data_IF_239846850415
#
_entry.id   IF_239846850415
#
_cell.length_a   1.000
_cell.length_b   1.000
_cell.length_c   1.000
_cell.angle_alpha   90.00
_cell.angle_beta   90.00
_cell.angle_gamma   90.00
#
_symmetry.space_group_name_H-M   'P 1'
#
loop_
_entity.id
_entity.type
_entity.pdbx_description
1 polymer ?
#
# COMPACT_ATOMS: atom_id res chain seq x y z
N UNK A 1 24.77 15.01 6.14
CA UNK A 1 23.94 15.99 5.81
C UNK A 1 23.79 16.98 6.89
N UNK A 2 23.31 18.37 7.12
CA UNK A 2 22.85 18.57 8.27
C UNK A 2 21.45 18.98 8.50
N UNK A 3 20.73 17.73 8.90
CA UNK A 3 19.65 18.02 9.68
C UNK A 3 18.94 19.28 9.52
N UNK A 4 19.68 20.30 10.68
CA UNK A 4 18.98 21.32 11.22
C UNK A 4 19.07 22.45 10.47
N UNK A 5 19.91 22.38 9.54
CA UNK A 5 19.73 23.21 7.99
C UNK A 5 18.28 22.86 6.73
N UNK A 6 18.05 21.63 6.88
CA UNK A 6 16.87 21.52 6.11
C UNK A 6 15.39 21.06 6.82
N UNK A 7 15.72 21.06 8.34
CA UNK A 7 14.09 20.79 9.04
C UNK A 7 14.11 21.45 10.71
N UNK A 8 15.04 22.93 10.40
CA UNK A 8 15.18 23.53 11.75
C UNK A 8 15.78 22.93 13.22
N UNK A 9 14.59 23.61 14.21
CA UNK A 9 14.82 23.00 15.37
C UNK A 9 14.71 21.88 15.44
N UNK A 10 15.15 20.56 16.19
CA UNK A 10 14.96 19.34 16.28
C UNK A 10 13.65 19.15 17.25
N UNK A 11 13.70 20.74 18.39
CA UNK A 11 12.92 20.69 19.59
C UNK A 11 11.32 20.71 18.75
N UNK A 12 10.97 21.34 17.18
CA UNK A 12 9.91 21.55 16.96
C UNK A 12 9.37 20.35 15.93
N UNK A 13 10.11 18.99 16.00
CA UNK A 13 9.58 17.77 15.45
C UNK A 13 8.56 17.26 16.38
N UNK A 14 7.34 16.92 15.73
CA UNK A 14 5.82 16.68 16.04
C UNK A 14 6.38 15.15 17.11
N UNK A 15 7.22 14.48 16.94
CA UNK A 15 7.75 13.32 18.08
C UNK A 15 8.87 13.80 19.50
N UNK A 16 8.78 15.03 19.60
CA UNK A 16 9.59 15.76 20.76
C UNK A 16 8.64 15.65 21.83
N UNK A 17 8.69 15.25 22.95
CA UNK A 17 8.05 15.30 24.06
C UNK A 17 9.13 15.92 25.33
N UNK A 18 8.93 16.91 25.59
CA UNK A 18 10.30 17.99 26.79
C UNK A 18 11.21 18.01 26.14
N UNK A 19 12.01 17.06 26.58
CA UNK A 19 13.86 16.52 25.91
C UNK A 19 13.87 15.75 25.00
N UNK A 20 12.81 14.69 24.98
CA UNK A 20 12.92 13.54 24.26
C UNK A 20 12.32 12.94 23.43
N UNK A 21 12.38 12.17 22.60
CA UNK A 21 11.82 11.65 21.27
C UNK A 21 10.72 10.42 21.99
N UNK A 22 9.30 10.58 21.30
CA UNK A 22 8.32 9.78 21.92
C UNK A 22 7.98 9.01 20.76
N UNK A 23 8.44 7.16 20.74
CA UNK A 23 7.57 6.60 19.54
C UNK A 23 6.42 5.67 20.35
N UNK A 24 5.68 5.57 18.98
CA UNK A 24 4.14 4.87 19.44
C UNK A 24 5.27 3.13 19.80
N UNK A 25 5.19 2.60 20.89
CA UNK A 25 6.07 1.58 20.03
C UNK A 25 4.69 0.85 22.08
N UNK A 26 5.34 -0.80 21.82
CA UNK A 26 5.21 -1.69 22.43
C UNK A 26 6.04 -3.06 23.09
N UNK A 27 6.40 -3.26 23.90
CA UNK A 27 6.98 -4.08 24.00
C UNK A 27 6.41 -5.68 24.45
N UNK A 28 6.38 -6.84 23.39
CA UNK A 28 5.73 -7.88 24.26
C UNK A 28 6.94 -8.99 24.25
N UNK A 29 7.37 -9.41 25.09
CA UNK A 29 8.13 -10.35 25.28
C UNK A 29 9.48 -9.90 25.04
N UNK A 30 10.16 -10.79 24.04
CA UNK A 30 11.16 -10.15 23.56
C UNK A 30 11.08 -9.51 21.95
N UNK A 31 9.87 -9.00 21.80
CA UNK A 31 9.97 -8.56 20.70
C UNK A 31 9.52 -6.76 21.01
N UNK A 32 9.62 -5.89 20.09
CA UNK A 32 9.40 -4.38 20.13
C UNK A 32 8.78 -4.63 18.99
N UNK A 33 7.21 -3.80 19.28
CA UNK A 33 6.77 -3.75 18.09
C UNK A 33 6.15 -2.06 17.89
N UNK A 34 6.43 -1.14 16.75
CA UNK A 34 6.55 -0.05 16.99
C UNK A 34 6.18 0.58 15.70
N UNK A 35 5.54 1.55 15.07
CA UNK A 35 5.16 2.13 14.02
C UNK A 35 6.18 2.92 13.43
N UNK A 36 6.31 2.77 11.97
CA UNK A 36 7.28 3.71 11.71
C UNK A 36 7.11 5.30 11.68
N UNK A 37 8.16 6.49 11.86
CA UNK A 37 7.57 7.72 11.71
C UNK A 37 7.08 7.56 10.30
N UNK A 38 6.64 9.05 9.92
CA UNK A 38 6.68 9.18 8.48
C UNK A 38 8.11 10.03 8.28
N UNK A 39 8.35 9.88 7.32
CA UNK A 39 9.65 10.46 6.58
C UNK A 39 10.12 11.99 7.04
N UNK A 40 8.48 12.38 6.46
CA UNK A 40 8.48 14.47 6.95
C UNK A 40 7.71 14.47 6.97
N UNK A 41 7.18 15.73 6.68
CA UNK A 41 5.40 16.17 6.89
C UNK A 41 4.32 15.57 6.39
N UNK A 42 3.33 15.18 7.26
CA UNK A 42 2.47 13.71 6.47
C UNK A 42 1.58 14.78 5.48
N UNK A 43 1.05 15.92 5.45
CA UNK A 43 0.71 16.38 4.26
C UNK A 43 0.97 16.41 2.68
N UNK A 44 2.43 15.98 2.75
CA UNK A 44 2.98 16.22 1.72
C UNK A 44 3.33 14.37 1.15
N UNK A 45 2.25 13.79 1.89
CA UNK A 45 3.31 12.14 2.01
C UNK A 45 3.01 11.64 0.60
N UNK A 46 2.07 11.71 0.06
CA UNK A 46 2.03 11.17 -1.25
C UNK A 46 3.28 11.92 -2.32
N UNK A 47 3.41 13.10 -2.45
CA UNK A 47 4.47 13.31 -3.19
C UNK A 47 6.23 13.09 -2.42
N UNK A 48 6.09 13.48 -1.48
CA UNK A 48 7.78 12.91 -0.75
C UNK A 48 8.21 11.33 -0.95
N UNK A 49 6.93 10.39 -0.92
CA UNK A 49 6.88 8.91 -0.67
C UNK A 49 8.26 8.35 -1.65
N UNK A 50 8.12 8.92 -2.57
CA UNK A 50 9.22 8.18 -3.81
C UNK A 50 10.47 8.92 -3.98
N UNK A 51 10.38 10.13 -2.83
CA UNK A 51 11.79 11.14 -3.58
C UNK A 51 12.52 10.67 -2.75
N UNK A 52 14.17 10.65 -3.73
CA UNK A 52 14.70 9.91 -3.76
C UNK A 52 15.74 11.19 -3.30
N UNK A 53 15.33 12.53 -3.45
CA UNK A 53 16.13 13.80 -2.82
C UNK A 53 15.91 13.94 -1.20
N UNK A 54 14.85 13.63 -0.90
CA UNK A 54 13.91 13.95 0.30
C UNK A 54 14.63 13.82 1.14
N UNK A 55 15.23 14.28 2.44
CA UNK A 55 16.29 13.77 3.46
C UNK A 55 15.27 13.25 4.57
N UNK A 56 15.31 12.60 5.27
CA UNK A 56 14.41 12.27 6.65
C UNK A 56 14.40 13.40 7.64
N UNK A 57 13.38 13.57 8.12
CA UNK A 57 13.01 15.03 9.47
C UNK A 57 14.06 13.77 10.82
N UNK A 58 13.89 14.60 11.61
CA UNK A 58 14.93 14.62 12.90
C UNK A 58 14.22 13.56 13.89
N UNK A 59 12.66 13.28 13.40
CA UNK A 59 12.36 12.45 14.62
C UNK A 59 12.24 10.31 13.92
N UNK A 60 12.27 10.81 12.20
CA UNK A 60 12.43 9.28 11.32
C UNK A 60 14.03 9.01 11.70
N UNK A 61 15.09 9.94 11.71
CA UNK A 61 16.27 9.69 11.88
C UNK A 61 16.32 9.15 13.34
N UNK A 62 15.96 9.94 14.49
CA UNK A 62 16.20 9.46 15.64
C UNK A 62 15.61 8.28 15.80
N UNK A 63 14.40 7.27 15.36
CA UNK A 63 13.56 6.24 15.27
C UNK A 63 14.41 5.07 15.20
N UNK A 64 15.08 5.36 13.93
CA UNK A 64 16.00 3.92 13.52
C UNK A 64 17.36 3.98 14.62
N UNK A 65 18.27 5.34 14.98
CA UNK A 65 19.02 5.43 15.56
C UNK A 65 18.55 4.62 16.97
N UNK A 66 17.53 5.00 17.82
CA UNK A 66 16.92 4.46 18.73
C UNK A 66 16.96 3.00 18.70
N UNK A 67 16.34 2.20 17.54
CA UNK A 67 16.29 1.18 17.42
C UNK A 67 17.78 0.31 17.47
N UNK A 68 18.58 0.91 17.04
CA UNK A 68 19.93 0.38 16.49
C UNK A 68 20.79 0.44 18.19
N UNK A 69 20.60 1.76 18.82
CA UNK A 69 21.72 1.84 19.89
C UNK A 69 20.83 2.16 21.51
N UNK A 70 19.05 2.41 21.26
CA UNK A 70 18.52 2.32 22.57
C UNK A 70 18.09 1.07 22.93
N UNK A 71 17.22 0.40 21.54
CA UNK A 71 16.95 -1.29 21.99
C UNK A 71 17.98 -1.89 22.04
N UNK A 72 18.85 -2.17 21.11
CA UNK A 72 19.85 -3.43 21.39
C UNK A 72 18.83 -4.36 20.32
N UNK A 73 18.15 -4.31 19.63
CA UNK A 73 17.31 -5.25 19.06
C UNK A 73 18.60 -5.68 17.94
N UNK A 74 18.23 -7.51 17.31
CA UNK A 74 19.38 -8.17 16.66
C UNK A 74 18.69 -7.89 15.23
N UNK A 75 17.55 -7.45 14.96
CA UNK A 75 16.85 -7.67 13.72
C UNK A 75 15.56 -7.13 13.68
N UNK A 76 15.38 -6.15 12.48
CA UNK A 76 14.34 -5.65 12.04
C UNK A 76 13.24 -6.46 11.22
N UNK A 77 12.21 -6.36 11.89
CA UNK A 77 11.07 -7.32 10.72
C UNK A 77 10.06 -5.79 10.32
N UNK A 78 9.96 -5.48 9.09
CA UNK A 78 9.18 -4.45 8.74
C UNK A 78 8.08 -4.99 7.54
N UNK A 79 6.97 -4.97 8.57
CA UNK A 79 5.73 -5.54 7.64
C UNK A 79 5.06 -4.45 7.28
N UNK A 80 5.05 -4.60 5.72
CA UNK A 80 3.79 -3.21 5.10
C UNK A 80 3.81 -3.93 3.90
N UNK A 81 2.97 -3.11 2.88
CA UNK A 81 2.98 -3.01 1.39
C UNK A 81 4.56 -2.62 0.51
N UNK A 82 4.45 -1.50 1.78
CA UNK A 82 6.27 -0.66 0.99
C UNK A 82 6.52 -0.15 2.63
N UNK A 83 7.56 0.27 2.10
CA UNK A 83 8.22 1.55 3.04
C UNK A 83 9.53 2.77 2.62
N UNK A 84 9.37 3.47 3.59
CA UNK A 84 10.19 4.50 3.24
C UNK A 84 11.61 4.62 2.81
N UNK A 85 12.20 3.35 3.99
CA UNK A 85 13.62 3.45 4.08
C UNK A 85 14.56 3.34 2.61
N UNK A 86 13.99 2.50 2.40
CA UNK A 86 14.50 2.08 0.86
C UNK A 86 14.43 3.23 0.06
N UNK A 87 13.65 4.21 0.10
CA UNK A 87 13.50 5.31 -1.09
C UNK A 87 14.05 6.61 -0.44
N UNK A 88 15.17 6.20 0.84
CA UNK A 88 15.81 7.90 1.23
C UNK A 88 17.07 7.67 0.40
N UNK A 89 17.09 9.15 0.46
CA UNK A 89 18.43 10.01 -0.52
C UNK A 89 20.03 9.04 0.00
N UNK A 90 20.74 8.49 -1.71
CA UNK A 90 21.67 7.57 -1.45
C UNK A 90 21.73 6.69 -2.73
N UNK A 91 23.00 6.52 -2.92
CA UNK A 91 23.38 5.57 -4.04
C UNK A 91 21.93 4.10 -4.52
N UNK A 92 21.73 4.22 -5.80
CA UNK A 92 20.87 3.29 -6.40
C UNK A 92 21.16 1.75 -5.67
N UNK A 93 22.17 2.05 -5.98
CA UNK A 93 23.05 0.24 -5.39
C UNK A 93 24.13 0.65 -4.86
N UNK A 94 24.55 -0.96 -4.18
CA UNK A 94 26.20 -0.62 -3.23
C UNK A 94 26.62 0.57 -2.68
N UNK A 95 25.43 0.78 -1.80
CA UNK A 95 25.39 2.20 -0.51
C UNK A 95 26.61 1.61 0.55
N UNK A 96 26.99 3.02 0.60
CA UNK A 96 27.71 3.39 1.82
C UNK A 96 27.21 3.73 3.37
N UNK A 97 27.93 4.36 4.03
CA UNK A 97 28.04 4.89 5.45
C UNK A 97 27.41 6.62 5.10
N UNK A 98 27.66 7.12 3.94
CA UNK A 98 27.16 8.36 3.37
C UNK A 98 26.14 8.71 2.72
N UNK A 99 25.16 6.92 2.57
CA UNK A 99 23.95 7.02 2.49
C UNK A 99 22.76 6.70 3.42
N UNK A 100 22.06 7.34 3.37
CA UNK A 100 20.96 7.26 4.68
C UNK A 100 20.08 5.98 4.79
N UNK A 101 19.96 5.07 3.37
CA UNK A 101 19.11 3.76 3.89
C UNK A 101 20.57 3.06 5.09
N UNK A 102 21.60 3.30 4.69
CA UNK A 102 22.72 2.50 5.16
C UNK A 102 22.93 2.68 6.68
N UNK A 103 22.86 4.56 6.90
CA UNK A 103 23.12 5.32 7.62
C UNK A 103 22.08 4.43 9.29
N UNK A 104 21.12 4.56 8.53
CA UNK A 104 19.52 4.02 9.28
C UNK A 104 19.56 2.91 9.97
N UNK A 105 19.89 1.70 8.72
CA UNK A 105 19.70 0.53 9.52
C UNK A 105 20.83 -0.09 9.94
N UNK A 106 22.85 0.64 9.70
CA UNK A 106 23.67 0.08 9.95
C UNK A 106 23.71 -1.45 10.20
N UNK A 107 24.39 -1.98 11.18
CA UNK A 107 24.21 -3.53 10.62
C UNK A 107 23.18 -4.19 11.17
N UNK A 108 22.44 -3.74 11.24
CA UNK A 108 20.57 -4.45 11.57
C UNK A 108 20.35 -5.26 10.38
N UNK A 109 19.99 -6.39 10.07
CA UNK A 109 19.21 -7.14 9.43
C UNK A 109 18.20 -7.07 8.79
N UNK A 110 17.49 -6.41 7.51
CA UNK A 110 16.10 -6.22 7.57
C UNK A 110 15.53 -7.45 6.85
N UNK A 111 14.05 -8.33 7.76
CA UNK A 111 13.35 -9.05 6.90
C UNK A 111 12.16 -8.52 6.52
N UNK A 112 11.43 -8.51 5.27
CA UNK A 112 10.81 -7.70 4.78
C UNK A 112 9.62 -8.87 4.45
N UNK A 113 8.81 -9.01 5.10
CA UNK A 113 7.01 -9.81 5.04
C UNK A 113 6.38 -8.51 4.06
N UNK A 114 6.40 -8.47 2.78
CA UNK A 114 5.21 -7.72 2.28
C UNK A 114 3.78 -8.37 2.68
N UNK A 115 2.86 -7.34 2.94
CA UNK A 115 1.36 -7.53 3.19
C UNK A 115 1.02 -8.20 1.37
N UNK A 116 1.24 -7.25 0.56
CA UNK A 116 0.97 -8.08 -0.74
C UNK A 116 2.47 -7.78 -1.68
N UNK A 117 2.31 -8.84 -2.73
CA UNK A 117 2.92 -9.13 -3.77
C UNK A 117 3.36 -7.60 -4.33
N UNK A 118 4.36 -6.81 -4.27
CA UNK A 118 5.12 -5.89 -5.00
C UNK A 118 6.72 -6.22 -5.63
N UNK A 119 6.92 -6.40 -7.01
CA UNK A 119 7.96 -7.09 -7.24
C UNK A 119 9.00 -5.32 -7.37
N UNK A 120 8.69 -4.49 -7.31
CA UNK A 120 8.97 -3.20 -7.85
C UNK A 120 9.77 -2.65 -6.21
N UNK A 121 9.11 -2.72 -5.29
CA UNK A 121 9.15 -2.23 -3.78
C UNK A 121 10.26 -3.52 -3.15
N UNK A 122 9.75 -4.28 -3.34
CA UNK A 122 10.83 -5.68 -3.39
C UNK A 122 12.39 -5.55 -4.03
N UNK A 123 12.76 -5.10 -4.66
CA UNK A 123 13.84 -4.98 -5.75
C UNK A 123 14.73 -3.65 -5.07
N UNK A 124 13.87 -2.59 -4.89
CA UNK A 124 14.24 -1.31 -4.09
C UNK A 124 15.21 -1.81 -3.02
N UNK A 125 14.08 -2.60 -1.60
CA UNK A 125 14.40 -2.98 -0.51
C UNK A 125 15.63 -4.10 -0.70
N UNK A 126 15.71 -4.89 -1.44
CA UNK A 126 16.78 -5.81 -1.41
C UNK A 126 18.25 -4.52 -2.02
N UNK A 127 18.08 -3.66 -2.64
CA UNK A 127 18.80 -3.11 -3.81
C UNK A 127 19.84 -2.15 -2.24
N UNK A 128 18.78 -1.47 -1.51
CA UNK A 128 19.11 -0.30 -0.59
C UNK A 128 19.14 -0.46 0.40
N UNK A 129 18.51 -1.82 0.97
CA UNK A 129 18.41 -1.95 2.50
C UNK A 129 19.10 -3.28 2.65
N UNK A 130 19.75 -4.45 1.88
CA UNK A 130 19.80 -5.23 2.08
C UNK A 130 18.75 -6.50 2.59
N UNK A 131 17.43 -6.43 2.18
CA UNK A 131 16.65 -6.33 2.95
C UNK A 131 16.24 -8.51 2.42
N UNK A 132 15.93 -9.18 3.42
CA UNK A 132 15.48 -10.08 2.92
C UNK A 132 14.19 -10.00 2.93
N UNK A 133 13.33 -10.06 1.52
CA UNK A 133 12.26 -10.13 1.20
C UNK A 133 11.39 -11.46 1.06
N UNK A 134 9.99 -11.11 1.69
CA UNK A 134 9.15 -12.77 1.91
C UNK A 134 7.91 -12.26 0.93
N UNK A 135 7.84 -12.41 -0.30
CA UNK A 135 6.63 -12.57 -0.80
C UNK A 135 5.35 -13.72 -0.33
N UNK A 136 4.26 -13.42 -0.77
CA UNK A 136 3.03 -14.67 -0.86
C UNK A 136 3.20 -15.33 -2.18
N UNK A 137 3.06 -16.94 -2.14
CA UNK A 137 2.36 -17.42 -2.74
C UNK A 137 2.22 -17.29 -3.71
N UNK A 138 1.90 -17.14 -5.22
CA UNK A 138 0.62 -16.22 -6.14
C UNK A 138 -0.43 -17.48 -5.49
N UNK A 139 -1.40 -16.99 -6.06
CA UNK A 139 -2.90 -18.19 -6.14
C UNK A 139 -2.94 -18.60 -7.29
N UNK A 140 -3.10 -19.77 -7.57
CA UNK A 140 -3.91 -20.72 -8.95
C UNK A 140 -4.46 -19.91 -9.98
N UNK A 141 -3.87 -19.64 -10.52
CA UNK A 141 -4.58 -18.70 -12.29
C UNK A 141 -5.57 -19.55 -12.28
N UNK A 142 -6.54 -19.42 -11.78
CA UNK A 142 -8.11 -19.29 -12.17
C UNK A 142 -9.07 -18.51 -12.50
N UNK A 143 -9.75 -18.25 -13.21
CA UNK A 143 -10.37 -17.10 -13.68
C UNK A 143 -11.01 -16.62 -12.65
N UNK A 144 -11.31 -15.33 -11.59
CA UNK A 144 -11.84 -15.09 -10.42
C UNK A 144 -13.16 -14.56 -11.05
N UNK A 145 -14.19 -15.69 -10.37
CA UNK A 145 -15.63 -15.37 -11.15
C UNK A 145 -16.34 -14.45 -9.99
N UNK A 146 -16.72 -13.28 -10.62
CA UNK A 146 -17.51 -12.58 -9.76
C UNK A 146 -18.22 -12.88 -8.56
N UNK A 147 -18.19 -12.31 -7.53
CA UNK A 147 -19.51 -13.64 -6.11
C UNK A 147 -20.52 -13.23 -6.85
N UNK A 148 -21.05 -14.30 -6.51
CA UNK A 148 -22.57 -15.30 -7.40
C UNK A 148 -23.42 -13.82 -7.61
N UNK A 149 -23.61 -12.91 -6.28
CA UNK A 149 -24.63 -11.73 -6.64
C UNK A 149 -24.27 -10.55 -7.70
N UNK A 150 -22.75 -10.98 -7.88
CA UNK A 150 -22.56 -9.73 -9.20
C UNK A 150 -22.44 -10.80 -10.46
N UNK A 151 -23.03 -11.84 -10.37
CA UNK A 151 -23.29 -12.25 -11.76
C UNK A 151 -24.04 -11.54 -12.83
N UNK A 152 -25.58 -11.09 -12.10
CA UNK A 152 -26.44 -10.92 -13.37
C UNK A 152 -25.81 -9.60 -13.77
N UNK A 153 -25.40 -8.41 -12.65
CA UNK A 153 -24.59 -7.18 -13.81
C UNK A 153 -23.69 -7.56 -14.24
N UNK A 154 -23.11 -8.28 -13.73
CA UNK A 154 -21.73 -8.66 -15.26
C UNK A 154 -22.17 -8.99 -16.43
N UNK A 155 -22.99 -9.99 -16.38
CA UNK A 155 -23.79 -10.31 -17.61
C UNK A 155 -24.33 -9.39 -18.41
N UNK A 156 -25.19 -8.03 -17.66
CA UNK A 156 -25.62 -7.25 -18.21
C UNK A 156 -24.34 -6.11 -18.99
N UNK A 157 -23.62 -5.82 -17.96
CA UNK A 157 -22.31 -5.27 -18.44
C UNK A 157 -22.04 -5.83 -19.84
N UNK A 158 -21.87 -7.27 -19.84
CA UNK A 158 -21.19 -7.84 -20.72
C UNK A 158 -21.65 -7.75 -22.32
N UNK A 159 -23.20 -8.07 -21.80
CA UNK A 159 -24.79 -7.85 -23.15
C UNK A 159 -24.32 -5.93 -23.64
N UNK A 160 -24.17 -5.34 -22.80
CA UNK A 160 -24.09 -3.68 -22.80
C UNK A 160 -23.12 -3.93 -23.62
N UNK A 161 -21.58 -4.26 -23.42
CA UNK A 161 -20.54 -3.96 -24.50
C UNK A 161 -20.57 -4.27 -25.77
N UNK A 162 -21.64 -5.63 -25.98
CA UNK A 162 -21.47 -6.26 -26.90
C UNK A 162 -22.60 -5.93 -28.16
N UNK A 163 -23.36 -5.40 -27.12
CA UNK A 163 -24.67 -4.45 -28.09
C UNK A 163 -23.75 -2.96 -28.55
N UNK A 164 -23.11 -2.85 -28.68
CA UNK A 164 -22.24 -1.70 -29.36
C UNK A 164 -22.20 -1.49 -30.44
N UNK A 165 -23.28 -0.42 -31.17
CA UNK A 165 -23.84 -0.53 -32.92
C UNK A 165 -24.71 -1.13 -32.94
N UNK A 166 -25.18 -2.04 -32.42
CA UNK A 166 -26.21 -3.06 -33.34
C UNK A 166 -27.65 -2.23 -33.00
N UNK A 167 -28.09 -2.38 -31.90
CA UNK A 167 -29.09 -1.76 -31.34
C UNK A 167 -29.57 -0.78 -30.46
N UNK A 168 -29.35 0.06 -30.50
CA UNK A 168 -29.74 1.47 -30.15
C UNK A 168 -30.68 1.66 -29.16
N UNK A 169 -32.34 0.84 -29.17
CA UNK A 169 -33.23 1.00 -28.24
C UNK A 169 -32.98 -0.64 -27.13
N UNK A 170 -31.96 -1.62 -27.38
CA UNK A 170 -31.54 -2.58 -26.80
C UNK A 170 -30.39 -1.99 -25.99
N UNK A 171 -29.75 -0.77 -26.55
CA UNK A 171 -28.30 -0.59 -25.29
C UNK A 171 -29.39 0.70 -24.60
N UNK A 172 -30.11 1.13 -24.44
CA UNK A 172 -30.77 2.29 -23.52
C UNK A 172 -31.70 1.28 -22.63
N UNK A 173 -32.20 0.01 -23.22
CA UNK A 173 -33.04 -0.59 -22.25
C UNK A 173 -31.92 -1.42 -21.17
N UNK A 174 -30.76 -1.81 -21.38
CA UNK A 174 -29.74 -2.42 -20.90
C UNK A 174 -29.06 -1.11 -19.92
N UNK A 175 -29.07 -0.25 -20.49
CA UNK A 175 -28.60 1.33 -19.02
C UNK A 175 -29.52 1.01 -18.23
N UNK A 176 -30.62 0.93 -18.12
CA UNK A 176 -31.56 0.77 -17.23
C UNK A 176 -31.35 0.08 -16.40
N UNK A 177 -31.45 -1.41 -16.72
CA UNK A 177 -31.48 -3.02 -16.29
C UNK A 177 -30.27 -2.93 -15.43
N UNK A 178 -29.12 -2.33 -15.68
CA UNK A 178 -27.32 -2.20 -15.08
C UNK A 178 -27.94 -1.01 -13.83
N UNK A 179 -28.42 -0.29 -13.89
CA UNK A 179 -28.69 0.82 -12.91
C UNK A 179 -29.55 0.02 -12.04
N UNK A 180 -31.00 -0.44 -12.46
CA UNK A 180 -31.69 -1.16 -11.33
C UNK A 180 -31.10 -2.09 -10.64
N UNK A 181 -30.16 -3.10 -11.20
CA UNK A 181 -29.60 -4.15 -10.34
C UNK A 181 -28.31 -3.44 -9.63
N UNK A 182 -27.88 -2.47 -10.02
CA UNK A 182 -26.79 -1.64 -8.85
C UNK A 182 -27.39 -1.17 -7.88
N UNK A 183 -29.09 -0.82 -8.02
CA UNK A 183 -29.97 -0.23 -6.61
C UNK A 183 -30.21 -1.27 -6.12
N UNK A 184 -30.68 -2.51 -6.36
CA UNK A 184 -30.87 -3.61 -6.10
C UNK A 184 -30.14 -4.02 -4.87
N UNK A 185 -28.65 -4.13 -5.61
CA UNK A 185 -27.59 -4.44 -4.67
C UNK A 185 -26.66 -3.78 -4.24
N UNK A 186 -27.62 -2.53 -3.95
CA UNK A 186 -27.25 -1.28 -2.98
C UNK A 186 -25.62 -0.94 -2.98
N UNK A 187 -25.00 -0.75 -4.38
CA UNK A 187 -24.03 -0.30 -4.38
C UNK A 187 -23.39 1.22 -5.18
N UNK A 188 -25.08 1.61 -4.99
CA UNK A 188 -24.99 3.03 -5.47
C UNK A 188 -24.87 4.15 -5.12
N UNK A 189 -24.56 4.18 -3.46
CA UNK A 189 -24.41 4.94 -2.39
C UNK A 189 -23.03 4.77 -2.27
N UNK A 190 -21.91 3.34 -2.18
CA UNK A 190 -20.74 3.41 -2.86
C UNK A 190 -20.01 4.06 -3.93
N UNK A 191 -21.00 3.83 -5.23
CA UNK A 191 -20.21 4.72 -6.18
C UNK A 191 -20.50 6.07 -6.56
N UNK A 192 -21.51 7.02 -5.39
CA UNK A 192 -21.51 7.73 -5.91
C UNK A 192 -22.40 8.47 -6.92
N UNK A 193 -23.19 7.35 -7.19
CA UNK A 193 -24.38 7.47 -8.23
C UNK A 193 -25.34 8.50 -7.59
N UNK A 194 -25.38 9.77 -7.54
CA UNK A 194 -26.09 10.48 -7.36
C UNK A 194 -27.14 10.99 -8.69
N UNK A 195 -28.48 11.62 -8.12
CA UNK A 195 -29.48 12.04 -9.18
C UNK A 195 -28.50 12.81 -10.33
N UNK A 196 -27.36 13.84 -9.91
CA UNK A 196 -26.50 14.59 -11.01
C UNK A 196 -25.58 13.92 -11.62
N UNK A 197 -25.17 12.73 -11.84
CA UNK A 197 -24.52 11.90 -12.65
C UNK A 197 -24.91 11.31 -13.72
N UNK A 198 -24.02 11.90 -14.75
CA UNK A 198 -25.03 11.43 -16.19
C UNK A 198 -24.85 9.80 -16.71
N UNK A 199 -25.87 9.41 -17.00
CA UNK A 199 -26.20 7.89 -17.06
C UNK A 199 -24.59 7.10 -17.91
N UNK A 200 -23.73 7.48 -18.67
CA UNK A 200 -22.70 7.28 -19.26
C UNK A 200 -21.53 7.24 -17.59
N UNK A 201 -21.77 8.12 -17.36
CA UNK A 201 -20.32 8.14 -15.84
C UNK A 201 -21.03 7.32 -14.83
N UNK A 202 -22.43 7.06 -14.47
CA UNK A 202 -22.65 5.98 -13.61
C UNK A 202 -22.21 4.49 -13.86
N UNK A 203 -22.67 4.26 -15.27
CA UNK A 203 -22.19 2.92 -16.37
C UNK A 203 -20.63 2.48 -16.23
N UNK A 204 -19.94 3.84 -16.19
CA UNK A 204 -18.49 3.35 -16.06
C UNK A 204 -17.97 3.29 -14.88
N UNK A 205 -18.55 3.74 -13.72
CA UNK A 205 -17.92 3.63 -12.42
C UNK A 205 -18.54 1.98 -12.08
N UNK A 206 -19.92 1.65 -12.35
CA UNK A 206 -20.16 0.26 -12.15
C UNK A 206 -19.69 -0.84 -13.19
N UNK A 207 -19.07 -0.24 -14.41
CA UNK A 207 -18.32 -1.42 -14.76
C UNK A 207 -16.78 -1.76 -13.85
N UNK A 208 -16.14 -0.54 -13.83
CA UNK A 208 -15.00 -0.37 -12.81
C UNK A 208 -15.00 -0.96 -11.65
N UNK A 209 -16.15 -0.77 -11.08
CA UNK A 209 -16.36 -1.22 -9.54
C UNK A 209 -16.77 -2.91 -9.88
N UNK A 210 -17.22 -3.64 -10.56
CA UNK A 210 -17.41 -5.23 -11.21
C UNK A 210 -16.03 -5.50 -11.48
N UNK A 211 -15.02 -4.98 -12.09
CA UNK A 211 -13.62 -5.28 -13.03
C UNK A 211 -13.28 -5.02 -11.75
N UNK A 212 -12.98 -3.80 -10.45
CA UNK A 212 -12.36 -3.92 -9.51
C UNK A 212 -12.49 -5.21 -8.45
N UNK A 213 -13.65 -5.73 -8.26
CA UNK A 213 -13.71 -6.74 -7.71
C UNK A 213 -13.47 -8.23 -8.23
N UNK A 214 -13.39 -8.37 -9.66
CA UNK A 214 -12.74 -9.47 -9.71
C UNK A 214 -11.35 -9.77 -9.62
N UNK A 215 -11.20 -8.52 -9.99
CA UNK A 215 -9.52 -8.51 -9.69
C UNK A 215 -8.94 -8.77 -8.07
N UNK A 216 -9.92 -8.16 -7.66
CA UNK A 216 -9.76 -8.28 -5.92
C UNK A 216 -9.76 -9.70 -5.48
N UNK A 217 -10.65 -10.23 -6.19
CA UNK A 217 -10.93 -11.87 -5.73
C UNK A 217 -10.05 -12.92 -6.35
N UNK A 218 -9.05 -13.00 -5.17
CA UNK A 218 -8.56 -14.32 -5.24
C UNK A 218 -9.43 -15.55 -4.41
N UNK A 219 -9.71 -16.57 -5.57
CA UNK A 219 -10.70 -17.51 -5.12
C UNK A 219 -9.94 -18.37 -3.88
N UNK A 220 -8.79 -18.38 -3.22
CA UNK A 220 -8.64 -18.95 -2.11
C UNK A 220 -8.07 -17.63 -1.36
N UNK A 221 -8.20 -16.36 -1.57
CA UNK A 221 -7.41 -15.57 -0.33
C UNK A 221 -6.00 -15.78 -0.92
N UNK A 222 -5.18 -13.90 0.22
CA UNK A 222 -4.17 -14.56 -0.03
C UNK A 222 -3.27 -15.00 0.74
N UNK A 223 -2.17 -16.13 0.10
CA UNK A 223 -0.96 -16.92 1.49
C UNK A 223 -1.08 -15.94 2.55
N UNK A 224 -1.07 -17.07 3.84
CA UNK A 224 -1.32 -16.27 5.19
C UNK A 224 0.48 -17.08 5.26
N UNK A 225 1.24 -16.14 5.80
CA UNK A 225 2.69 -16.94 6.53
C UNK A 225 2.77 -17.48 7.08
N UNK A 226 3.69 -18.71 7.41
CA UNK A 226 3.06 -19.67 8.24
C UNK A 226 2.30 -20.87 8.51
N UNK A 227 0.76 -20.93 7.68
CA UNK A 227 0.27 -21.53 6.97
C UNK A 227 0.33 -22.50 6.23
N UNK A 228 0.32 -23.86 5.97
CA UNK A 228 0.04 -24.53 4.48
C UNK A 228 -0.99 -24.21 3.76
N UNK A 229 -0.88 -23.89 2.52
CA UNK A 229 -1.45 -23.74 1.56
C UNK A 229 -2.77 -25.45 1.83
N UNK A 230 -4.13 -25.01 2.14
CA UNK A 230 -4.88 -26.03 1.90
C UNK A 230 -4.90 -27.02 0.43
N UNK A 231 -4.47 -28.07 0.29
CA UNK A 231 -5.04 -28.19 -0.97
C UNK A 231 -6.58 -29.10 -1.33
#
# INVERSE_FOLDING_TARGET
RDLHAIWGDVRKDSLVCGEMFAFPAVQISNALVALQPERGNPADRDADYHDISRVPCHGYVAFYLWLQTGCSVDAIIHIGAHGTLEWLPGKAVALSEACWPEALTGNLPVIYPFIVNDPGEAAQAKRRIGALTLGHIPPPLRQSEAPAQFNYLESLLDEFSNADGLDPKRRERLKDDIRTEAEALGIETDLGLDEDISPAEALSRIDRFVCDIKESQFGEGLHVFGRATQC
#
